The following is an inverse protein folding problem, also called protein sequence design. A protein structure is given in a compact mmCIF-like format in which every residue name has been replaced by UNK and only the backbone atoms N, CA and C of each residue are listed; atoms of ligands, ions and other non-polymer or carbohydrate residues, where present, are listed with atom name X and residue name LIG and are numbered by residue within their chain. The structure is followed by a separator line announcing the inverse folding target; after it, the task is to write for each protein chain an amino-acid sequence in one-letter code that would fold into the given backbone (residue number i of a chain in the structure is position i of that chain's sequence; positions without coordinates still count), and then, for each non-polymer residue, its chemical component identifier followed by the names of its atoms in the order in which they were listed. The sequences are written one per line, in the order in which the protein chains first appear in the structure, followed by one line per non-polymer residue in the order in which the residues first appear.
data_IF_122362714057
#
_entry.id   IF_122362714057
#
_cell.length_a   1.000
_cell.length_b   1.000
_cell.length_c   1.000
_cell.angle_alpha   90.00
_cell.angle_beta   90.00
_cell.angle_gamma   90.00
#
_symmetry.space_group_name_H-M   'P 1'
#
loop_
_entity.id
_entity.type
_entity.pdbx_description
1 polymer ?
#
# COMPACT_ATOMS: atom_id res chain seq x y z
N UNK A 1 10.00 18.19 9.51
CA UNK A 1 10.60 17.02 9.00
C UNK A 1 11.34 15.99 9.87
N UNK A 2 12.37 16.21 10.53
CA UNK A 2 13.75 15.28 10.84
C UNK A 2 12.43 14.30 11.90
N UNK A 3 11.50 14.56 12.89
CA UNK A 3 10.71 13.48 13.47
C UNK A 3 9.60 12.46 12.34
N UNK A 4 9.48 13.10 11.13
CA UNK A 4 8.44 12.77 10.44
C UNK A 4 9.61 11.81 9.25
N UNK A 5 10.73 12.02 9.60
CA UNK A 5 11.77 11.24 8.43
C UNK A 5 12.66 9.83 9.50
N UNK A 6 12.57 10.42 10.90
CA UNK A 6 12.72 9.48 11.97
C UNK A 6 11.75 8.42 11.82
N UNK A 7 10.20 8.75 11.92
CA UNK A 7 9.21 7.57 11.96
C UNK A 7 9.14 6.71 10.79
N UNK A 8 9.66 7.54 9.82
CA UNK A 8 9.43 6.84 8.19
C UNK A 8 10.42 5.18 8.13
N UNK A 9 11.97 5.89 9.19
CA UNK A 9 12.84 4.79 9.41
C UNK A 9 12.80 4.23 10.42
N UNK A 10 11.60 4.45 11.36
CA UNK A 10 11.94 2.95 12.65
C UNK A 10 11.11 2.45 12.17
N UNK A 11 9.67 3.03 10.88
CA UNK A 11 8.75 2.13 10.77
C UNK A 11 9.25 1.23 9.14
N UNK A 12 11.13 1.23 8.64
CA UNK A 12 11.28 0.51 7.76
C UNK A 12 10.61 1.04 6.56
N UNK A 13 10.43 2.57 5.91
CA UNK A 13 9.68 2.65 5.23
C UNK A 13 8.40 2.29 4.89
N UNK A 14 7.81 1.13 5.54
CA UNK A 14 6.68 0.96 5.24
C UNK A 14 5.84 1.74 4.54
N UNK A 15 5.62 2.95 4.96
CA UNK A 15 4.19 4.21 4.77
C UNK A 15 4.87 3.94 2.80
N UNK A 16 5.62 3.54 2.67
CA UNK A 16 5.65 4.68 1.33
C UNK A 16 5.76 2.78 0.50
N UNK A 17 5.78 1.62 0.72
CA UNK A 17 5.64 -0.01 0.63
C UNK A 17 4.39 0.44 -0.82
N UNK A 18 2.96 0.59 -0.12
CA UNK A 18 1.72 0.28 -0.46
C UNK A 18 1.90 0.99 -1.77
N UNK A 19 2.14 2.19 -1.38
CA UNK A 19 1.96 3.06 -3.17
C UNK A 19 3.00 2.75 -3.62
N UNK A 20 4.33 1.90 -3.53
CA UNK A 20 5.56 1.74 -4.39
C UNK A 20 4.50 0.16 -5.23
N UNK A 21 3.89 -0.48 -4.17
CA UNK A 21 3.48 -2.18 -5.01
C UNK A 21 2.01 -1.99 -5.49
N UNK A 22 1.34 -0.67 -5.32
CA UNK A 22 0.21 -0.05 -6.36
C UNK A 22 0.54 0.33 -7.76
N UNK A 23 1.88 1.07 -7.28
CA UNK A 23 2.02 1.44 -8.75
C UNK A 23 2.97 0.17 -9.61
N UNK A 24 3.93 -0.54 -8.81
CA UNK A 24 4.08 -1.49 -9.90
C UNK A 24 3.42 -2.38 -10.69
N UNK A 25 1.77 -2.71 -9.55
CA UNK A 25 0.95 -3.34 -10.29
C UNK A 25 0.69 -3.03 -11.70
N UNK A 26 0.51 -1.31 -11.63
CA UNK A 26 0.45 -1.17 -12.95
C UNK A 26 1.13 -1.06 -13.99
N UNK A 27 2.40 -1.64 -14.18
CA UNK A 27 3.29 -1.72 -15.20
C UNK A 27 3.38 -3.44 -15.51
N UNK A 28 2.75 -4.43 -14.48
CA UNK A 28 2.84 -6.32 -14.27
C UNK A 28 1.44 -6.67 -15.10
N UNK A 29 1.57 -8.02 -15.72
CA UNK A 29 0.31 -8.23 -16.40
C UNK A 29 -0.04 -9.02 -14.98
N UNK A 30 -1.56 -9.91 -15.15
CA UNK A 30 -1.84 -10.78 -14.25
C UNK A 30 -1.57 -12.00 -14.40
N UNK A 31 -1.59 -12.86 -13.43
CA UNK A 31 -2.10 -13.01 -12.25
C UNK A 31 -1.10 -11.98 -11.60
N UNK A 32 -0.02 -11.30 -11.50
CA UNK A 32 0.71 -10.69 -10.85
C UNK A 32 0.46 -9.00 -10.54
N UNK A 33 -0.41 -8.42 -11.31
CA UNK A 33 -0.98 -7.51 -10.82
C UNK A 33 -1.59 -7.47 -9.85
N UNK A 34 -3.23 -8.29 -9.61
CA UNK A 34 -3.71 -8.48 -8.61
C UNK A 34 -3.16 -8.63 -7.18
N UNK A 35 -2.26 -9.53 -7.06
CA UNK A 35 -1.43 -10.11 -6.13
C UNK A 35 -0.79 -8.62 -5.65
N UNK A 36 0.02 -7.89 -6.30
CA UNK A 36 0.53 -6.41 -5.89
C UNK A 36 -0.30 -5.67 -5.18
N UNK A 37 -1.69 -5.67 -5.77
CA UNK A 37 -2.68 -4.82 -5.65
C UNK A 37 -3.24 -5.38 -4.23
N UNK A 38 -3.52 -6.62 -3.93
CA UNK A 38 -3.68 -7.27 -2.85
C UNK A 38 -2.98 -6.87 -1.34
N UNK A 39 -2.02 -7.19 -1.97
CA UNK A 39 -0.37 -6.78 -0.93
C UNK A 39 -0.49 -4.98 -0.36
N UNK A 40 -0.49 -4.30 -1.17
CA UNK A 40 -0.48 -3.05 -1.05
C UNK A 40 -1.76 -2.65 -0.18
N UNK A 41 -3.14 -3.28 -0.52
CA UNK A 41 -4.13 -2.88 0.89
C UNK A 41 -4.05 -4.00 1.72
N UNK A 42 -3.53 -4.85 2.04
CA UNK A 42 -3.02 -5.45 3.53
C UNK A 42 -2.29 -4.85 3.94
N UNK A 43 -0.95 -4.02 3.48
CA UNK A 43 -0.30 -3.28 4.24
C UNK A 43 -1.08 -1.74 4.81
N UNK A 44 -1.81 -1.04 4.02
CA UNK A 44 -2.63 -0.06 3.63
C UNK A 44 -3.46 -0.38 5.14
N UNK A 45 -4.22 -1.30 5.34
CA UNK A 45 -4.79 -1.50 6.25
C UNK A 45 -4.24 -2.32 7.76
N UNK A 46 -3.09 -2.22 7.72
CA UNK A 46 -2.32 -2.25 9.08
C UNK A 46 -1.45 -1.48 9.79
N UNK A 47 -1.58 -0.68 8.49
CA UNK A 47 -1.53 0.97 8.65
C UNK A 47 -2.23 1.75 8.90
N UNK A 48 -3.62 1.70 9.16
CA UNK A 48 -4.82 1.65 9.33
C UNK A 48 -5.10 3.31 8.50
N UNK A 49 -4.95 2.80 7.39
CA UNK A 49 -5.71 3.48 6.45
C UNK A 49 -4.70 4.83 5.78
N UNK A 50 -2.96 4.65 6.20
CA UNK A 50 -1.88 5.97 5.57
C UNK A 50 -1.24 4.93 4.69
N UNK A 51 -1.17 5.57 3.51
CA UNK A 51 -1.64 6.99 3.33
C UNK A 51 -2.79 7.30 2.70
N UNK A 52 -3.82 8.16 3.12
CA UNK A 52 -5.03 8.26 3.20
C UNK A 52 -5.55 8.50 1.48
N UNK A 53 -4.60 8.79 1.22
CA UNK A 53 -5.06 9.43 -0.56
C UNK A 53 -4.77 7.90 -1.57
N UNK A 54 -4.02 6.78 -0.96
CA UNK A 54 -3.94 5.73 -1.49
C UNK A 54 -4.93 4.73 -1.96
N UNK A 55 -6.32 4.55 -1.09
CA UNK A 55 -7.33 4.29 -0.67
C UNK A 55 -8.54 4.28 -2.27
N UNK A 56 -7.90 5.58 -2.80
CA UNK A 56 -9.05 5.76 -4.20
C UNK A 56 -7.93 4.59 -5.28
N UNK A 57 -6.83 4.33 -5.39
CA UNK A 57 -6.24 3.56 -6.10
C UNK A 57 -5.68 1.73 -5.55
N UNK A 58 -6.99 1.09 -4.78
CA UNK A 58 -6.90 0.16 -4.14
C UNK A 58 -7.87 -0.38 -4.68
N UNK A 59 -8.25 -1.64 -4.62
CA UNK A 59 -9.22 -2.86 -4.97
C UNK A 59 -10.26 -2.30 -3.26
N UNK A 60 -11.46 -2.59 -4.26
CA UNK A 60 -12.41 -2.71 -2.84
C UNK A 60 -12.17 -3.45 -1.65
N UNK A 61 -12.49 -3.42 -0.29
CA UNK A 61 -12.22 -4.90 0.47
C UNK A 61 -12.90 -5.37 0.34
N UNK A 62 -12.78 -6.99 0.04
CA UNK A 62 -13.30 -7.90 -0.24
C UNK A 62 -14.50 -7.93 0.82
N UNK A 63 -15.51 -7.76 0.48
CA UNK A 63 -16.67 -7.82 1.49
C UNK A 63 -16.93 -9.16 1.43
N UNK A 64 -16.20 -10.28 2.75
CA UNK A 64 -16.42 -11.47 2.42
C UNK A 64 -18.40 -11.69 2.66
N UNK A 65 -18.90 -12.56 2.02
CA UNK A 65 -20.07 -12.93 2.09
C UNK A 65 -20.28 -14.10 2.60
#
# INVERSE_FOLDING_TARGET
FTESLRLREELGFLVGMAPALAALADAQPEPESGRLRAEAARLFRLLDGIPTWLADHLPPPDTDA
#
